data_IF_914816248124
#
_entry.id   IF_914816248124
#
_cell.length_a   1.000
_cell.length_b   1.000
_cell.length_c   1.000
_cell.angle_alpha   90.00
_cell.angle_beta   90.00
_cell.angle_gamma   90.00
#
_symmetry.space_group_name_H-M   'P 1'
#
loop_
_entity.id
_entity.type
_entity.pdbx_description
1 polymer ?
#
# COMPACT_ATOMS: atom_id res chain seq x y z
N UNK A 1 75.91 -19.04 16.38
CA UNK A 1 74.26 -19.72 16.19
C UNK A 1 73.58 -18.58 16.59
N UNK A 2 73.14 -17.48 16.18
CA UNK A 2 71.81 -16.75 16.65
C UNK A 2 70.53 -17.09 15.46
N UNK A 3 69.57 -17.56 16.18
CA UNK A 3 68.29 -18.07 15.64
C UNK A 3 67.56 -16.59 16.06
N UNK A 4 67.18 -15.97 14.47
CA UNK A 4 66.10 -15.18 13.96
C UNK A 4 64.95 -15.80 13.82
N UNK A 5 63.96 -15.43 15.55
CA UNK A 5 62.91 -15.79 15.03
C UNK A 5 62.24 -14.48 14.02
N UNK A 6 61.26 -14.98 13.27
CA UNK A 6 60.40 -14.37 12.16
C UNK A 6 58.90 -14.37 13.01
N UNK A 7 58.35 -13.22 13.66
CA UNK A 7 56.92 -12.78 14.01
C UNK A 7 56.30 -13.00 12.87
N UNK A 8 55.57 -13.24 12.96
CA UNK A 8 54.57 -13.29 11.28
C UNK A 8 53.79 -12.58 11.98
N UNK A 9 53.03 -11.12 11.38
CA UNK A 9 51.04 -10.69 11.62
C UNK A 9 50.39 -11.37 11.93
N UNK A 10 49.03 -12.26 13.00
CA UNK A 10 48.38 -12.51 12.59
C UNK A 10 47.18 -11.47 12.50
N UNK A 11 46.58 -11.44 11.30
CA UNK A 11 45.81 -9.94 10.57
C UNK A 11 44.70 -10.83 11.75
N UNK A 12 43.69 -10.14 12.36
CA UNK A 12 42.63 -10.17 12.98
C UNK A 12 41.46 -8.93 12.08
N UNK A 13 40.81 -10.50 11.07
CA UNK A 13 39.59 -9.88 10.36
C UNK A 13 38.52 -9.89 11.70
N UNK A 14 38.12 -8.59 11.46
CA UNK A 14 36.82 -8.71 12.02
C UNK A 14 35.90 -8.54 11.40
N UNK A 15 35.04 -10.01 11.83
CA UNK A 15 33.65 -10.40 10.96
C UNK A 15 32.73 -9.24 11.34
N UNK A 16 32.49 -8.32 10.56
CA UNK A 16 31.23 -7.42 10.57
C UNK A 16 29.87 -8.39 10.41
N UNK A 17 29.37 -8.88 11.94
CA UNK A 17 28.50 -9.49 11.83
C UNK A 17 27.31 -8.21 11.49
N UNK A 18 26.73 -7.82 10.43
CA UNK A 18 25.59 -7.05 10.55
C UNK A 18 24.51 -7.08 11.39
N UNK A 19 23.86 -6.56 11.47
CA UNK A 19 22.59 -7.16 12.47
C UNK A 19 21.78 -7.87 11.81
N UNK A 20 21.78 -8.65 11.43
CA UNK A 20 20.00 -8.48 10.41
C UNK A 20 19.26 -8.12 11.69
N UNK A 21 18.30 -7.22 11.38
CA UNK A 21 17.11 -6.81 11.83
C UNK A 21 15.99 -7.12 11.37
N UNK A 22 15.69 -8.30 11.75
CA UNK A 22 14.37 -9.15 11.14
C UNK A 22 13.43 -7.40 10.93
N UNK A 23 13.33 -7.03 9.96
CA UNK A 23 12.38 -5.81 10.20
C UNK A 23 10.99 -6.14 9.72
N UNK A 24 10.49 -6.03 11.18
CA UNK A 24 8.80 -6.55 11.42
C UNK A 24 8.23 -5.50 10.56
N UNK A 25 8.79 -4.96 9.51
CA UNK A 25 7.76 -4.41 8.76
C UNK A 25 6.42 -4.59 8.04
N UNK A 26 5.28 -4.39 8.46
CA UNK A 26 3.99 -5.19 8.10
C UNK A 26 3.14 -3.71 7.82
N UNK A 27 2.93 -3.75 6.54
CA UNK A 27 1.47 -2.60 6.21
C UNK A 27 1.03 -2.90 4.47
N UNK A 28 -0.75 -2.34 4.77
CA UNK A 28 -1.10 -2.51 3.85
C UNK A 28 -1.65 -1.52 2.99
N UNK A 29 -1.51 -1.13 1.61
CA UNK A 29 -2.12 0.19 1.13
C UNK A 29 -3.63 -0.20 0.36
N UNK A 30 -4.68 0.40 0.70
CA UNK A 30 -6.04 0.04 0.05
C UNK A 30 -6.22 1.23 -0.86
N UNK A 31 -6.68 0.29 -2.13
CA UNK A 31 -7.01 0.83 -3.35
C UNK A 31 -8.17 0.89 -3.43
N UNK A 32 -8.98 1.39 -3.21
CA UNK A 32 -10.81 1.55 -4.14
C UNK A 32 -10.43 1.76 -5.53
N UNK A 33 -11.03 0.67 -6.15
CA UNK A 33 -11.24 0.58 -7.54
C UNK A 33 -12.83 0.94 -7.80
N UNK A 34 -13.46 1.67 -8.95
CA UNK A 34 -14.51 1.93 -8.95
C UNK A 34 -15.07 2.69 -10.49
N UNK A 35 -16.14 2.14 -11.04
CA UNK A 35 -16.59 2.75 -12.29
C UNK A 35 -17.47 3.82 -11.91
N UNK A 36 -17.54 4.05 -11.25
CA UNK A 36 -18.89 4.86 -10.77
C UNK A 36 -20.23 4.78 -10.42
N UNK A 37 -20.28 3.29 -10.28
CA UNK A 37 -21.89 2.83 -9.85
C UNK A 37 -21.18 1.55 -9.61
N UNK A 38 -20.25 0.37 -8.88
CA UNK A 38 -19.57 -0.27 -8.23
C UNK A 38 -18.41 -0.20 -8.01
N UNK A 39 -17.86 -0.60 -6.82
CA UNK A 39 -16.45 -0.47 -6.49
C UNK A 39 -16.10 -1.90 -5.73
N UNK A 40 -14.59 -1.58 -5.81
CA UNK A 40 -14.10 -3.28 -5.17
C UNK A 40 -12.72 -2.10 -4.23
N UNK A 41 -12.47 -2.93 -3.55
CA UNK A 41 -10.73 -2.79 -2.25
C UNK A 41 -9.93 -3.37 -2.72
N UNK A 42 -8.91 -3.26 -3.15
CA UNK A 42 -7.59 -3.57 -3.29
C UNK A 42 -6.59 -3.32 -2.20
N UNK A 43 -5.91 -4.23 -1.75
CA UNK A 43 -5.04 -4.01 -0.66
C UNK A 43 -3.71 -4.81 -1.40
N UNK A 44 -2.27 -4.12 -1.28
CA UNK A 44 -1.33 -4.25 -1.56
C UNK A 44 -0.23 -4.00 -0.69
N UNK A 45 0.49 -4.88 -0.08
CA UNK A 45 1.49 -4.55 0.74
C UNK A 45 2.60 -5.46 1.13
N UNK A 46 3.00 -5.50 2.49
CA UNK A 46 4.29 -6.21 2.66
C UNK A 46 3.99 -6.99 4.23
N UNK A 47 4.63 -7.97 4.60
CA UNK A 47 4.63 -8.23 5.76
C UNK A 47 5.58 -9.42 6.20
N UNK A 48 6.28 -9.58 6.99
CA UNK A 48 7.64 -10.45 7.32
C UNK A 48 7.13 -12.15 7.21
N UNK A 49 5.49 -12.25 7.31
CA UNK A 49 5.02 -13.76 6.87
C UNK A 49 4.63 -13.80 5.45
N UNK A 50 4.60 -12.81 4.48
CA UNK A 50 4.56 -12.16 3.15
C UNK A 50 5.17 -13.33 2.36
N UNK A 51 4.46 -13.40 1.07
CA UNK A 51 5.37 -14.18 0.08
C UNK A 51 5.11 -13.45 -1.46
N UNK A 52 6.24 -13.15 -2.02
CA UNK A 52 6.30 -12.63 -3.42
C UNK A 52 5.75 -13.66 -4.45
N UNK A 53 5.57 -14.62 -4.15
CA UNK A 53 5.22 -15.69 -5.14
C UNK A 53 4.33 -16.49 -4.61
N UNK A 54 4.01 -16.54 -3.72
CA UNK A 54 2.67 -17.92 -2.98
C UNK A 54 1.64 -17.06 -2.41
N UNK A 55 0.28 -17.50 -2.29
CA UNK A 55 -0.37 -16.82 -1.55
C UNK A 55 -0.38 -17.34 0.04
N UNK A 56 -0.61 -16.95 1.00
CA UNK A 56 0.09 -16.64 2.13
C UNK A 56 -1.65 -16.76 3.12
N UNK A 57 -2.01 -17.66 3.64
CA UNK A 57 -3.35 -17.57 4.71
C UNK A 57 -3.58 -17.18 5.66
N UNK A 58 -4.52 -16.17 5.64
CA UNK A 58 -4.90 -15.58 6.91
C UNK A 58 -4.56 -13.55 6.43
N UNK A 59 -3.14 -13.81 5.27
CA UNK A 59 -3.03 -12.79 5.15
C UNK A 59 -3.49 -11.99 3.59
N UNK A 60 -2.85 -12.98 2.65
CA UNK A 60 -4.04 -12.77 1.41
C UNK A 60 -5.00 -13.05 1.38
N UNK A 61 -6.44 -12.62 0.41
CA UNK A 61 -7.39 -12.68 -0.16
C UNK A 61 -7.44 -12.92 -1.56
N UNK A 62 -7.34 -14.28 -1.80
CA UNK A 62 -7.88 -14.41 -3.25
C UNK A 62 -9.19 -13.76 -3.72
N UNK A 63 -8.55 -13.18 -4.87
CA UNK A 63 -10.17 -12.95 -5.84
C UNK A 63 -10.89 -14.30 -6.15
N UNK A 64 -11.92 -13.83 -6.40
CA UNK A 64 -12.83 -15.34 -6.89
C UNK A 64 -12.75 -15.58 -8.70
N UNK A 65 -13.25 -16.51 -8.95
CA UNK A 65 -13.20 -16.17 -10.56
C UNK A 65 -13.96 -15.79 -11.05
N UNK A 66 -13.02 -15.03 -12.32
CA UNK A 66 -13.42 -14.04 -12.89
C UNK A 66 -15.28 -14.23 -13.19
N UNK A 67 -16.01 -12.94 -13.01
CA UNK A 67 -17.47 -12.70 -12.74
C UNK A 67 -17.86 -13.16 -14.59
N UNK A 68 -19.17 -12.93 -14.84
CA UNK A 68 -19.93 -13.02 -15.81
C UNK A 68 -19.48 -11.51 -17.07
N UNK A 69 -18.96 -11.73 -18.20
CA UNK A 69 -19.07 -10.67 -19.09
C UNK A 69 -19.84 -9.14 -18.47
N UNK A 70 -19.35 -8.26 -19.06
CA UNK A 70 -20.08 -7.00 -19.04
C UNK A 70 -20.31 -7.07 -17.45
N UNK A 71 -19.79 -7.70 -16.23
CA UNK A 71 -19.58 -7.37 -14.96
C UNK A 71 -18.54 -6.40 -14.74
N UNK A 72 -18.55 -5.41 -13.38
CA UNK A 72 -17.62 -4.50 -12.92
C UNK A 72 -16.66 -5.57 -12.09
N UNK A 73 -15.29 -5.59 -12.27
CA UNK A 73 -14.41 -5.86 -11.72
C UNK A 73 -12.48 -5.31 -11.72
N UNK A 74 -12.06 -5.87 -10.74
CA UNK A 74 -10.71 -5.22 -10.27
C UNK A 74 -10.38 -6.00 -9.77
N UNK A 75 -8.93 -6.55 -9.83
CA UNK A 75 -8.08 -7.45 -8.77
C UNK A 75 -6.71 -7.07 -9.31
N UNK A 76 -5.65 -7.71 -8.19
CA UNK A 76 -4.65 -7.44 -8.22
C UNK A 76 -3.73 -8.83 -8.83
N UNK A 77 -3.38 -9.55 -9.33
CA UNK A 77 -2.03 -10.04 -10.05
C UNK A 77 -1.04 -10.58 -9.44
N UNK A 78 -0.29 -11.52 -8.86
CA UNK A 78 0.88 -11.82 -8.99
C UNK A 78 1.08 -13.23 -9.07
N UNK A 79 2.62 -13.18 -9.59
CA UNK A 79 2.62 -14.97 -10.27
C UNK A 79 1.80 -15.81 -10.75
N UNK A 80 0.59 -14.82 -11.64
CA UNK A 80 -0.64 -15.73 -12.01
C UNK A 80 -2.05 -15.87 -11.35
N UNK A 81 -1.69 -15.68 -9.80
CA UNK A 81 -2.91 -15.54 -9.30
C UNK A 81 -3.28 -14.24 -9.39
N UNK A 82 -5.03 -14.29 -8.66
CA UNK A 82 -5.88 -13.13 -8.33
C UNK A 82 -6.23 -13.02 -7.06
N UNK A 83 -6.05 -11.63 -6.54
CA UNK A 83 -5.52 -11.64 -5.89
C UNK A 83 -7.24 -10.34 -5.29
N UNK A 84 -7.99 -9.82 -4.05
CA UNK A 84 -8.20 -8.47 -3.46
C UNK A 84 -7.38 -8.29 -2.64
N UNK A 85 -6.38 -9.09 -1.62
CA UNK A 85 -5.54 -8.36 -1.03
C UNK A 85 -4.41 -9.59 -1.14
N UNK A 86 -3.13 -8.69 -1.57
CA UNK A 86 -1.94 -9.49 -1.48
C UNK A 86 -0.72 -8.89 -0.63
N UNK A 87 -0.02 -9.30 0.14
CA UNK A 87 1.23 -9.02 0.85
C UNK A 87 2.62 -10.33 0.22
N UNK A 88 3.04 -9.28 -0.09
CA UNK A 88 4.52 -9.35 -0.50
C UNK A 88 5.75 -9.56 0.72
N UNK A 89 7.12 -10.57 0.89
CA UNK A 89 7.25 -10.35 2.20
C UNK A 89 8.15 -8.98 1.73
N UNK A 90 8.86 -8.29 3.46
CA UNK A 90 9.57 -7.27 3.50
C UNK A 90 10.73 -7.05 3.05
N UNK A 91 10.96 -7.63 2.57
CA UNK A 91 12.66 -7.22 2.30
C UNK A 91 12.44 -5.28 1.30
N UNK A 92 13.00 -4.65 1.45
CA UNK A 92 13.21 -3.17 0.55
C UNK A 92 13.46 -3.46 -0.54
N UNK A 93 13.21 -4.14 -1.07
CA UNK A 93 13.15 -4.41 -3.01
C UNK A 93 12.29 -3.99 -3.51
N UNK A 94 12.13 -3.76 -4.92
CA UNK A 94 10.79 -3.68 -5.46
C UNK A 94 9.84 -4.67 -5.86
N UNK A 95 8.56 -4.24 -5.58
CA UNK A 95 7.56 -5.49 -5.39
C UNK A 95 6.64 -5.00 -6.71
N UNK A 96 6.23 -6.37 -7.62
CA UNK A 96 5.72 -5.70 -8.33
C UNK A 96 3.95 -6.61 -8.20
N UNK A 97 2.84 -5.42 -8.48
CA UNK A 97 1.83 -5.81 -8.56
C UNK A 97 1.07 -5.47 -9.88
N UNK A 98 0.65 -6.62 -10.69
CA UNK A 98 -0.32 -6.32 -11.69
C UNK A 98 -1.80 -6.14 -11.49
N UNK A 99 -2.46 -4.62 -11.76
CA UNK A 99 -4.05 -4.53 -11.67
C UNK A 99 -4.52 -4.51 -12.50
N UNK A 100 -5.56 -5.36 -12.47
CA UNK A 100 -6.38 -5.56 -14.01
C UNK A 100 -7.96 -5.27 -13.65
N UNK A 101 -8.48 -4.79 -14.39
CA UNK A 101 -10.23 -4.44 -13.92
C UNK A 101 -10.97 -3.75 -15.44
N UNK A 102 -11.80 -4.25 -15.17
CA UNK A 102 -12.44 -3.79 -16.33
C UNK A 102 -14.08 -3.39 -15.65
N UNK A 103 -14.83 -2.45 -16.63
CA UNK A 103 -16.00 -1.48 -15.84
C UNK A 103 -17.05 -2.37 -16.48
N UNK A 104 -17.61 -2.13 -15.87
CA UNK A 104 -19.48 -2.72 -16.07
C UNK A 104 -19.89 -2.36 -17.18
N UNK A 105 -21.05 -2.87 -17.76
CA UNK A 105 -21.98 -2.45 -18.95
C UNK A 105 -22.98 -1.54 -18.19
N UNK A 106 -23.02 -0.99 -17.23
CA UNK A 106 -23.86 -0.36 -16.22
C UNK A 106 -23.18 1.03 -15.70
N UNK A 107 -21.60 1.29 -15.51
CA UNK A 107 -20.62 1.57 -15.44
C UNK A 107 -21.10 3.43 -15.89
N UNK A 108 -21.21 4.43 -15.03
CA UNK A 108 -21.58 5.50 -15.21
C UNK A 108 -20.10 6.58 -15.54
N UNK A 109 -18.98 6.13 -15.23
CA UNK A 109 -17.41 6.73 -15.46
C UNK A 109 -16.68 6.05 -15.58
N UNK A 110 -15.68 6.01 -16.34
CA UNK A 110 -14.36 5.12 -16.32
C UNK A 110 -13.58 4.57 -15.00
N UNK A 111 -12.99 3.89 -15.05
CA UNK A 111 -12.49 3.28 -14.13
C UNK A 111 -11.41 4.32 -12.80
N UNK A 112 -11.97 4.53 -11.73
CA UNK A 112 -10.87 5.52 -11.11
C UNK A 112 -10.69 4.46 -9.90
N UNK A 113 -8.98 4.94 -9.29
CA UNK A 113 -8.60 4.30 -8.36
C UNK A 113 -8.30 5.55 -7.20
N UNK A 114 -8.48 5.20 -6.00
CA UNK A 114 -8.59 6.35 -4.90
C UNK A 114 -7.72 5.36 -3.74
N UNK A 115 -6.78 6.26 -3.17
CA UNK A 115 -6.16 5.44 -1.72
C UNK A 115 -5.78 6.84 -0.86
N UNK A 116 -5.23 6.52 0.26
CA UNK A 116 -5.05 7.11 0.92
C UNK A 116 -3.42 7.56 1.06
N UNK A 117 -3.14 9.13 0.62
CA UNK A 117 -1.61 9.87 -0.10
C UNK A 117 -0.89 9.44 1.54
N UNK A 118 -1.07 10.03 2.49
CA UNK A 118 -0.49 9.75 4.14
C UNK A 118 -0.06 8.46 4.26
N UNK A 119 -0.72 7.36 4.12
CA UNK A 119 -0.10 6.43 4.48
C UNK A 119 0.87 5.92 3.24
N UNK A 120 0.25 6.07 2.41
CA UNK A 120 0.93 5.50 0.98
C UNK A 120 2.19 5.85 0.97
N UNK A 121 2.45 7.49 1.31
CA UNK A 121 3.83 8.42 0.66
C UNK A 121 4.24 8.21 1.91
N UNK A 122 3.95 7.46 3.25
CA UNK A 122 5.28 7.35 4.39
C UNK A 122 5.42 6.00 4.20
N UNK A 123 5.01 5.02 3.82
CA UNK A 123 5.03 3.53 3.44
C UNK A 123 5.82 2.78 2.47
N UNK A 124 5.46 3.60 1.24
CA UNK A 124 6.57 3.15 0.33
C UNK A 124 6.47 4.41 -1.18
N UNK A 125 7.58 3.86 -1.60
CA UNK A 125 7.69 4.75 -3.32
C UNK A 125 7.09 3.89 -4.24
N UNK A 126 5.88 4.66 -4.83
CA UNK A 126 4.77 3.77 -5.97
C UNK A 126 5.48 4.48 -7.04
N UNK A 127 5.70 3.76 -8.44
CA UNK A 127 5.51 3.85 -9.13
C UNK A 127 4.47 3.18 -10.45
N UNK A 128 3.40 3.50 -11.20
CA UNK A 128 2.71 3.27 -12.02
C UNK A 128 3.08 3.15 -13.35
N UNK A 129 3.10 2.48 -14.24
CA UNK A 129 3.60 2.39 -15.78
C UNK A 129 2.47 1.17 -16.04
N UNK A 130 3.15 1.53 -17.59
CA UNK A 130 2.23 0.21 -18.67
C UNK A 130 2.63 -0.83 -18.39
N UNK A 131 1.95 -1.88 -19.35
CA UNK A 131 2.57 -3.17 -19.25
C UNK A 131 4.28 -3.55 -20.16
N UNK A 132 4.45 -2.44 -20.82
CA UNK A 132 5.37 -2.41 -21.84
C UNK A 132 6.71 -2.57 -20.48
N UNK A 133 7.02 -1.93 -19.32
CA UNK A 133 7.75 -2.07 -18.49
C UNK A 133 8.27 -0.19 -18.21
N UNK A 134 6.95 0.65 -18.85
CA UNK A 134 7.01 2.13 -18.62
C UNK A 134 8.02 2.87 -19.29
N UNK A 135 8.02 2.22 -20.47
CA UNK A 135 8.28 2.49 -21.90
C UNK A 135 7.85 3.74 -22.69
N UNK A 136 6.26 3.94 -22.36
CA UNK A 136 5.23 4.79 -22.92
C UNK A 136 4.23 5.46 -22.07
N UNK A 137 4.06 5.08 -20.52
CA UNK A 137 3.44 5.58 -19.45
C UNK A 137 4.42 5.13 -18.01
N UNK A 138 4.86 6.62 -17.23
CA UNK A 138 5.14 5.97 -16.40
C UNK A 138 5.19 7.51 -15.56
N UNK A 139 4.93 7.47 -14.04
CA UNK A 139 4.19 8.01 -13.11
C UNK A 139 4.22 7.82 -11.85
N UNK A 140 4.55 8.70 -11.12
CA UNK A 140 5.13 8.24 -9.55
C UNK A 140 3.31 8.81 -8.78
N UNK A 141 3.06 7.77 -7.95
CA UNK A 141 1.65 7.46 -7.29
C UNK A 141 1.37 8.73 -6.60
N UNK A 142 2.78 9.53 -5.95
CA UNK A 142 2.83 10.96 -5.07
C UNK A 142 2.04 11.78 -5.83
N UNK A 143 1.84 12.14 -7.04
CA UNK A 143 2.16 13.08 -8.24
C UNK A 143 0.67 12.98 -8.47
N UNK A 144 -0.61 12.07 -8.14
CA UNK A 144 -2.07 12.03 -8.40
C UNK A 144 -2.58 12.21 -7.12
N UNK A 145 -2.23 12.47 -6.12
CA UNK A 145 -2.86 13.43 -5.12
C UNK A 145 -3.94 12.66 -4.52
N UNK A 146 -4.24 11.24 -4.70
CA UNK A 146 -5.12 10.23 -4.04
C UNK A 146 -5.93 9.81 -4.99
N UNK A 147 -5.99 10.38 -5.94
CA UNK A 147 -6.76 10.07 -7.40
C UNK A 147 -6.40 9.52 -8.65
N UNK A 148 -7.20 8.81 -9.44
CA UNK A 148 -5.89 8.18 -10.89
C UNK A 148 -7.15 7.53 -11.57
N UNK A 149 -7.56 7.99 -12.59
CA UNK A 149 -8.12 7.90 -13.54
C UNK A 149 -7.44 7.27 -14.91
N UNK A 150 -7.06 5.80 -15.07
CA UNK A 150 -5.82 5.46 -15.48
C UNK A 150 -6.10 5.73 -17.33
N UNK A 151 -7.20 5.38 -18.13
CA UNK A 151 -7.93 5.69 -19.38
C UNK A 151 -7.26 7.21 -19.86
N UNK A 152 -7.87 7.79 -18.78
CA UNK A 152 -7.28 9.41 -19.27
C UNK A 152 -6.60 9.36 -19.11
N UNK A 153 -4.61 9.15 -18.44
CA UNK A 153 -3.67 8.98 -17.95
C UNK A 153 -2.97 8.90 -19.59
N UNK A 154 -3.71 7.28 -20.04
CA UNK A 154 -3.25 6.75 -21.32
C UNK A 154 -4.36 5.66 -21.57
N UNK A 155 -4.38 5.69 -22.64
CA UNK A 155 -5.23 4.05 -23.51
C UNK A 155 -4.64 3.17 -23.27
N UNK A 156 -3.74 2.82 -22.58
CA UNK A 156 -3.01 1.67 -22.55
C UNK A 156 -3.32 1.35 -21.08
N UNK A 157 -3.67 2.07 -20.21
CA UNK A 157 -3.89 1.61 -18.76
C UNK A 157 -5.51 1.14 -19.07
N UNK A 158 -6.20 1.25 -19.86
CA UNK A 158 -7.65 1.11 -19.95
C UNK A 158 -8.18 -0.13 -19.06
N UNK A 159 -7.48 -1.10 -19.15
CA UNK A 159 -7.69 -2.10 -18.27
C UNK A 159 -6.67 -2.56 -17.46
N UNK A 160 -5.69 -2.37 -17.40
CA UNK A 160 -4.65 -2.65 -15.95
C UNK A 160 -3.49 -1.88 -16.08
N UNK A 161 -2.83 -2.02 -15.32
CA UNK A 161 -1.27 -1.39 -14.78
C UNK A 161 -0.43 -2.04 -14.12
N UNK A 162 0.76 -2.00 -14.41
CA UNK A 162 1.63 -2.20 -13.21
C UNK A 162 2.35 -1.50 -12.56
N UNK A 163 1.92 -1.94 -10.86
CA UNK A 163 2.51 -1.17 -10.13
C UNK A 163 4.02 -1.68 -9.75
N UNK A 164 4.77 -0.81 -9.50
CA UNK A 164 5.94 -1.25 -8.73
C UNK A 164 6.27 -0.48 -7.46
N UNK A 165 6.04 -1.34 -6.00
CA UNK A 165 6.21 -0.47 -5.07
C UNK A 165 7.52 -1.01 -4.08
N UNK A 166 7.80 0.04 -3.68
CA UNK A 166 9.73 0.05 -2.81
C UNK A 166 9.12 0.32 -1.44
N UNK A 167 9.11 -0.51 -0.61
CA UNK A 167 8.80 -0.18 0.84
C UNK A 167 9.93 0.84 1.18
N UNK A 168 9.51 1.88 2.39
CA UNK A 168 10.54 2.99 2.78
C UNK A 168 11.44 2.48 3.71
N UNK A 169 10.70 1.70 4.49
CA UNK A 169 11.23 1.30 6.01
C UNK A 169 10.41 2.17 7.25
N UNK A 170 9.63 2.85 6.65
CA UNK A 170 8.78 3.40 7.78
C UNK A 170 7.66 2.71 8.10
N UNK A 171 7.60 2.50 9.21
CA UNK A 171 6.06 2.06 10.23
C UNK A 171 5.11 2.81 9.12
N UNK A 172 3.54 2.51 9.40
CA UNK A 172 2.30 3.51 8.82
C UNK A 172 1.96 4.58 9.87
N UNK A 173 1.68 5.19 9.83
CA UNK A 173 1.61 6.71 10.07
C UNK A 173 0.05 6.40 10.95
N UNK A 174 0.44 6.61 12.70
CA UNK A 174 -0.09 6.72 13.56
C UNK A 174 -1.43 7.33 13.42
N UNK A 175 -2.43 6.97 12.71
CA UNK A 175 -4.13 7.84 13.33
C UNK A 175 -3.82 8.42 14.59
N UNK A 176 -3.89 9.04 15.30
CA UNK A 176 -4.19 10.18 16.19
C UNK A 176 -5.45 10.04 16.53
N UNK A 177 -6.43 9.22 17.00
CA UNK A 177 -7.85 9.76 17.36
C UNK A 177 -8.26 11.37 17.83
N UNK A 178 -8.86 11.80 17.01
CA UNK A 178 -8.64 13.12 17.49
C UNK A 178 -9.71 13.50 18.41
N UNK A 179 -9.79 13.73 19.98
CA UNK A 179 -10.12 13.68 20.79
C UNK A 179 -11.89 14.56 20.52
N UNK A 180 -12.56 13.80 20.59
CA UNK A 180 -13.77 14.40 20.43
C UNK A 180 -14.00 16.12 21.12
N UNK A 181 -14.14 17.25 20.51
CA UNK A 181 -14.51 17.80 21.26
C UNK A 181 -15.63 18.44 22.49
N UNK A 182 -15.51 18.11 23.61
CA UNK A 182 -16.67 18.01 24.68
C UNK A 182 -17.77 19.25 24.15
N UNK A 183 -19.03 18.32 24.17
CA UNK A 183 -20.09 20.00 24.37
C UNK A 183 -20.79 19.84 25.29
N UNK A 184 -20.55 21.15 25.77
CA UNK A 184 -21.43 21.54 26.88
C UNK A 184 -22.83 21.95 26.52
N UNK A 185 -23.68 21.70 27.10
CA UNK A 185 -25.44 21.75 27.12
C UNK A 185 -25.55 22.56 28.85
N UNK A 186 -26.36 24.22 28.67
CA UNK A 186 -26.17 24.48 27.75
C UNK A 186 -24.54 25.07 27.28
N UNK A 187 -24.43 25.85 26.06
CA UNK A 187 -23.63 26.27 25.82
C UNK A 187 -23.04 27.35 26.92
N UNK A 188 -21.40 27.85 27.01
CA UNK A 188 -21.33 28.95 27.78
C UNK A 188 -22.18 30.42 27.94
N UNK A 189 -22.46 30.89 28.53
CA UNK A 189 -23.38 32.53 28.84
C UNK A 189 -22.99 32.78 29.81
N UNK A 190 -24.27 34.06 29.92
CA UNK A 190 -24.44 34.63 31.68
C UNK A 190 -25.78 33.92 32.24
N UNK A 191 -25.63 33.38 33.27
CA UNK A 191 -26.83 32.97 33.79
C UNK A 191 -27.01 33.37 35.31
N UNK A 192 -28.16 33.45 36.10
CA UNK A 192 -28.71 34.93 36.88
C UNK A 192 -29.21 33.53 37.67
N UNK A 193 -29.10 32.50 37.75
CA UNK A 193 -29.20 31.20 38.58
C UNK A 193 -28.23 30.05 38.63
N UNK A 194 -28.69 28.55 39.29
CA UNK A 194 -28.05 27.66 39.33
C UNK A 194 -28.33 27.05 38.27
N UNK A 195 -27.66 26.83 37.55
CA UNK A 195 -27.81 25.78 35.80
C UNK A 195 -27.14 24.57 36.26
N UNK A 196 -27.44 23.62 35.44
CA UNK A 196 -26.87 22.05 35.36
C UNK A 196 -26.46 22.17 34.04
N UNK A 197 -25.14 21.66 33.56
CA UNK A 197 -24.47 21.39 32.43
C UNK A 197 -24.29 20.09 32.39
N UNK A 198 -24.49 19.47 31.44
CA UNK A 198 -24.61 18.46 30.23
C UNK A 198 -23.44 18.35 29.62
N UNK A 199 -22.58 17.41 29.76
CA UNK A 199 -21.04 17.50 29.01
C UNK A 199 -21.49 15.74 27.97
N UNK A 200 -21.20 16.08 27.10
CA UNK A 200 -21.24 14.93 25.89
C UNK A 200 -19.97 14.93 24.82
N UNK A 201 -19.35 13.58 24.47
CA UNK A 201 -18.45 13.35 23.46
C UNK A 201 -18.99 12.60 22.29
#
# INVERSE_FOLDING_TARGET
>A
MRKFYLLLPILFSTLLVNPSFSQDLSFGIPFTVGDGVASIDLTVGVDPNGSSTDFVSGLDQLAPPAPPDGAFDARVKVNGTSYFAKYQDNALTQKTFNFEYVAGSSATSPITLTWDTNLAETVASITVTDTFGGAIYSVDLSTLGGSFTPSIASPLLANGFVMLLTPTGNEPPVETPVAATPVFDPAGGTYTGSVDVSISS
#
